data_IF_157399609426
#
_entry.id   IF_157399609426
#
_cell.length_a   1.000
_cell.length_b   1.000
_cell.length_c   1.000
_cell.angle_alpha   90.00
_cell.angle_beta   90.00
_cell.angle_gamma   90.00
#
_symmetry.space_group_name_H-M   'P 1'
#
loop_
_entity.id
_entity.type
_entity.pdbx_description
1 polymer ?
#
# COMPACT_ATOMS: atom_id res chain seq x y z
N UNK A 1 4.77 -18.96 9.64
CA UNK A 1 5.26 -17.64 9.09
C UNK A 1 5.22 -17.99 7.67
N UNK A 2 5.03 -16.95 6.89
CA UNK A 2 5.14 -17.02 5.44
C UNK A 2 3.43 -16.69 4.47
N UNK A 3 3.07 -15.74 5.65
CA UNK A 3 1.96 -15.14 4.99
C UNK A 3 2.53 -14.17 3.75
N UNK A 4 1.86 -13.98 2.22
CA UNK A 4 2.21 -12.85 1.58
C UNK A 4 1.70 -11.59 2.34
N UNK A 5 2.86 -10.43 1.74
CA UNK A 5 2.39 -9.60 2.29
C UNK A 5 2.60 -8.41 1.64
N UNK A 6 2.28 -7.13 1.67
CA UNK A 6 2.77 -5.90 0.75
C UNK A 6 2.44 -4.94 1.79
N UNK A 7 3.48 -3.62 1.52
CA UNK A 7 3.17 -2.06 2.00
C UNK A 7 3.16 -1.44 0.78
N UNK A 8 2.05 -0.47 1.20
CA UNK A 8 1.89 0.70 0.14
C UNK A 8 1.38 1.82 1.19
N UNK A 9 1.99 2.82 0.03
CA UNK A 9 1.45 4.16 0.97
C UNK A 9 0.48 4.33 0.66
N UNK A 10 -0.36 5.06 2.21
CA UNK A 10 -1.57 5.55 2.47
C UNK A 10 -1.95 6.90 2.22
N UNK A 11 -1.02 8.24 2.01
CA UNK A 11 -0.74 9.31 2.64
C UNK A 11 0.01 10.04 3.53
N UNK A 12 -0.21 11.29 3.94
CA UNK A 12 0.52 11.72 4.72
C UNK A 12 -0.23 12.16 6.09
N UNK A 13 0.43 11.77 6.80
CA UNK A 13 0.12 12.64 8.81
C UNK A 13 1.11 13.75 8.88
N UNK A 14 0.84 14.92 9.49
CA UNK A 14 2.19 15.59 9.84
C UNK A 14 3.06 16.21 8.94
N UNK A 15 3.25 16.03 7.69
CA UNK A 15 4.24 15.70 6.38
C UNK A 15 4.86 14.87 6.76
N UNK A 16 4.54 13.81 7.32
CA UNK A 16 5.29 12.26 7.07
C UNK A 16 4.46 11.15 6.22
N UNK A 17 4.82 10.36 5.59
CA UNK A 17 4.67 9.48 5.30
C UNK A 17 4.06 8.59 5.68
N UNK A 18 2.52 7.86 5.62
CA UNK A 18 2.12 6.93 5.99
C UNK A 18 1.82 5.56 4.82
N UNK A 19 2.43 3.98 6.05
CA UNK A 19 2.51 3.07 4.89
C UNK A 19 1.08 2.48 5.55
N UNK A 20 0.18 1.47 4.64
CA UNK A 20 -0.50 0.85 5.18
C UNK A 20 -0.06 -0.67 4.76
N UNK A 21 -0.46 -2.01 5.74
CA UNK A 21 0.05 -3.13 5.44
C UNK A 21 -0.71 -3.82 5.49
N UNK A 22 -1.07 -4.65 4.13
CA UNK A 22 -1.82 -5.77 3.66
C UNK A 22 -1.49 -7.00 3.58
N UNK A 23 -1.83 -7.57 4.64
CA UNK A 23 -1.85 -9.39 5.19
C UNK A 23 -3.19 -9.87 4.60
N UNK A 24 -2.24 -11.19 3.25
CA UNK A 24 -3.26 -11.88 2.62
C UNK A 24 -3.33 -13.40 3.37
N UNK A 25 -4.24 -14.17 3.11
CA UNK A 25 -4.31 -15.83 3.29
C UNK A 25 -3.20 -16.06 2.35
N UNK A 26 -2.83 -17.45 3.35
CA UNK A 26 -1.32 -18.08 2.68
C UNK A 26 -1.79 -19.03 1.32
N UNK A 27 -0.69 -19.07 0.31
CA UNK A 27 -0.70 -19.43 -0.70
C UNK A 27 -1.78 -18.99 -1.96
N UNK A 28 -2.73 -18.23 -1.42
CA UNK A 28 -3.28 -17.78 -2.68
C UNK A 28 -4.16 -16.20 -2.16
N UNK A 29 -2.94 -15.81 -0.97
CA UNK A 29 -3.16 -14.19 -0.77
C UNK A 29 -2.29 -13.34 -1.95
N UNK A 30 -1.58 -14.05 -2.60
CA UNK A 30 -0.47 -12.76 -3.67
C UNK A 30 -1.34 -12.19 -4.96
N UNK A 31 -1.77 -13.06 -5.57
CA UNK A 31 -3.03 -12.19 -6.21
C UNK A 31 -3.88 -10.83 -5.94
N UNK A 32 -4.57 -11.64 -4.89
CA UNK A 32 -5.42 -10.38 -3.91
C UNK A 32 -4.42 -9.31 -3.83
N UNK A 33 -3.58 -9.76 -2.65
CA UNK A 33 -2.77 -8.36 -2.42
C UNK A 33 -2.67 -7.47 -3.26
N UNK A 34 -1.83 -7.71 -4.57
CA UNK A 34 -1.70 -6.94 -5.77
C UNK A 34 -2.82 -6.76 -6.50
N UNK A 35 -3.91 -7.12 -6.32
CA UNK A 35 -5.07 -6.56 -7.05
C UNK A 35 -5.63 -5.74 -5.64
N UNK A 36 -5.86 -5.74 -4.77
CA UNK A 36 -6.42 -4.31 -3.64
C UNK A 36 -5.23 -3.29 -3.69
N UNK A 37 -3.76 -3.66 -3.84
CA UNK A 37 -2.93 -2.45 -4.32
C UNK A 37 -3.40 -2.06 -5.11
N UNK A 38 -3.42 -2.23 -6.62
CA UNK A 38 -3.60 -1.59 -7.36
C UNK A 38 -5.02 -0.85 -7.86
N UNK A 39 -6.08 -1.71 -6.81
CA UNK A 39 -7.61 -0.76 -6.95
C UNK A 39 -7.23 0.43 -6.06
N UNK A 40 -6.46 -0.26 -4.66
CA UNK A 40 -6.19 1.16 -3.46
C UNK A 40 -5.62 2.33 -4.56
N UNK A 41 -4.16 2.26 -5.03
CA UNK A 41 -3.88 3.23 -6.02
C UNK A 41 -4.64 3.77 -6.73
N UNK A 42 -4.98 3.00 -7.59
CA UNK A 42 -6.13 4.03 -8.23
C UNK A 42 -7.53 4.87 -8.09
N UNK A 43 -8.07 4.30 -6.08
CA UNK A 43 -8.72 4.74 -6.18
C UNK A 43 -8.38 6.15 -5.34
N UNK A 44 -7.02 6.15 -4.75
CA UNK A 44 -6.58 7.10 -4.23
C UNK A 44 -5.76 7.96 -4.84
N UNK A 45 -5.31 9.09 -4.48
CA UNK A 45 -4.62 10.28 -5.24
C UNK A 45 -3.17 10.51 -4.27
N UNK A 46 -2.75 9.56 -3.72
CA UNK A 46 -1.31 9.54 -2.69
C UNK A 46 -0.02 9.91 -3.43
N UNK A 47 -0.32 9.25 -5.28
CA UNK A 47 0.72 9.19 -5.29
C UNK A 47 1.30 10.41 -6.80
N UNK A 48 0.06 11.31 -6.64
CA UNK A 48 0.34 12.69 -6.71
C UNK A 48 0.72 14.06 -5.63
N UNK A 49 1.26 13.22 -4.66
CA UNK A 49 1.26 13.80 -3.21
C UNK A 49 3.01 13.53 -3.25
N UNK A 50 3.92 14.12 -4.21
CA UNK A 50 4.97 13.77 -3.97
C UNK A 50 5.85 14.35 -3.02
N UNK A 51 6.94 13.32 -2.68
CA UNK A 51 7.59 14.03 -0.40
C UNK A 51 8.34 15.36 -1.38
N UNK A 52 8.46 16.29 -0.45
CA UNK A 52 9.75 17.25 -0.59
C UNK A 52 10.67 16.81 0.08
N UNK A 53 11.71 15.74 -0.92
CA UNK A 53 12.84 15.62 -0.07
C UNK A 53 13.48 16.69 -0.03
N UNK A 54 13.98 17.24 1.23
CA UNK A 54 14.83 18.45 1.88
C UNK A 54 16.21 18.43 1.45
#
# INVERSE_FOLDING_TARGET
>A
AGLPAASVPCGFADGLPIGLHIIGPRFSGEKKIFQLSSVYEKATDWDKKKTKIS
#
